data_IF_230142898806
#
_entry.id   IF_230142898806
#
_cell.length_a   1.000
_cell.length_b   1.000
_cell.length_c   1.000
_cell.angle_alpha   90.00
_cell.angle_beta   90.00
_cell.angle_gamma   90.00
#
_symmetry.space_group_name_H-M   'P 1'
#
loop_
_entity.id
_entity.type
_entity.pdbx_description
1 polymer ?
#
# COMPACT_ATOMS: atom_id res chain seq x y z
N UNK A 1 18.42 3.83 17.54
CA UNK A 1 17.65 4.41 15.67
C UNK A 1 18.16 3.15 15.07
N UNK A 2 19.17 2.89 14.77
CA UNK A 2 19.02 1.47 13.92
C UNK A 2 18.56 0.52 14.18
N UNK A 3 17.63 0.41 15.11
CA UNK A 3 16.69 -0.96 15.05
C UNK A 3 15.02 -0.62 14.60
N UNK A 4 14.35 0.48 14.97
CA UNK A 4 13.58 1.42 13.99
C UNK A 4 13.67 1.32 12.58
N UNK A 5 14.49 1.49 12.43
CA UNK A 5 15.19 1.68 10.57
C UNK A 5 14.86 0.17 10.07
N UNK A 6 15.56 -0.76 10.65
CA UNK A 6 15.41 -2.23 9.70
C UNK A 6 13.44 -2.44 9.81
N UNK A 7 13.09 -2.62 11.48
CA UNK A 7 11.86 -3.19 11.36
C UNK A 7 10.87 -2.04 10.33
N UNK A 8 10.52 -0.44 10.09
CA UNK A 8 10.27 0.19 9.26
C UNK A 8 10.51 -0.34 7.94
N UNK A 9 11.38 -0.76 7.54
CA UNK A 9 11.77 -1.33 6.09
C UNK A 9 11.43 -3.16 5.87
N UNK A 10 10.97 -3.57 6.75
CA UNK A 10 10.51 -4.95 7.30
C UNK A 10 8.87 -5.11 6.98
N UNK A 11 8.63 -3.91 7.38
CA UNK A 11 7.15 -3.74 7.86
C UNK A 11 6.77 -3.22 5.85
N UNK A 12 7.41 -2.41 5.84
CA UNK A 12 7.14 -1.95 4.20
C UNK A 12 7.15 -3.12 3.11
N UNK A 13 8.10 -3.95 3.40
CA UNK A 13 8.35 -5.35 2.52
C UNK A 13 7.33 -5.77 2.50
N UNK A 14 6.61 -6.23 3.82
CA UNK A 14 5.82 -7.09 4.63
C UNK A 14 4.38 -7.05 3.97
N UNK A 15 4.10 -5.23 4.22
CA UNK A 15 3.14 -4.95 3.24
C UNK A 15 3.24 -4.82 1.34
N UNK A 16 3.93 -4.52 1.28
CA UNK A 16 4.09 -4.39 -0.25
C UNK A 16 3.77 -6.27 -1.02
N UNK A 17 4.26 -7.09 0.01
CA UNK A 17 4.22 -8.29 -0.31
C UNK A 17 2.65 -8.66 -0.81
N UNK A 18 2.09 -8.34 0.75
CA UNK A 18 1.02 -8.82 0.93
C UNK A 18 0.08 -8.05 -0.06
N UNK A 19 0.33 -7.11 -0.74
CA UNK A 19 -0.48 -6.35 -2.03
C UNK A 19 -0.13 -6.88 -2.97
N UNK A 20 0.59 -7.42 -3.34
CA UNK A 20 0.85 -7.74 -4.41
C UNK A 20 0.66 -9.55 -4.84
N UNK A 21 0.30 -10.09 -3.55
CA UNK A 21 0.00 -11.71 -3.58
C UNK A 21 -1.68 -11.39 -3.38
N UNK A 22 -2.27 -10.05 -3.29
CA UNK A 22 -3.78 -9.47 -3.19
C UNK A 22 -3.87 -9.41 -4.74
N UNK A 23 -3.42 -8.36 -5.03
CA UNK A 23 -3.54 -7.96 -6.37
C UNK A 23 -3.40 -9.34 -7.09
N UNK A 24 -2.63 -10.12 -7.59
CA UNK A 24 -2.39 -11.58 -8.10
C UNK A 24 -3.48 -12.30 -8.13
N UNK A 25 -4.19 -12.20 -6.81
CA UNK A 25 -4.86 -13.39 -6.63
C UNK A 25 -6.86 -12.45 -7.15
N UNK A 26 -6.49 -11.36 -6.98
CA UNK A 26 -7.69 -10.69 -7.52
C UNK A 26 -7.62 -10.84 -9.10
N UNK A 27 -6.58 -10.66 -9.61
CA UNK A 27 -6.55 -10.36 -11.52
C UNK A 27 -6.61 -12.14 -11.79
N UNK A 28 -6.18 -12.93 -11.28
CA UNK A 28 -6.60 -14.46 -11.16
C UNK A 28 -8.05 -14.67 -11.33
N UNK A 29 -9.12 -14.24 -10.47
CA UNK A 29 -10.20 -14.41 -9.74
C UNK A 29 -10.90 -13.82 -10.78
N UNK A 30 -10.86 -12.45 -11.16
CA UNK A 30 -11.03 -11.69 -12.28
C UNK A 30 -11.08 -11.99 -14.11
N UNK A 31 -9.88 -13.06 -13.91
CA UNK A 31 -9.26 -13.08 -15.34
C UNK A 31 -10.64 -13.60 -16.33
N UNK A 32 -11.21 -14.64 -15.81
CA UNK A 32 -12.78 -14.79 -16.53
C UNK A 32 -13.63 -13.29 -17.39
N UNK A 33 -13.79 -12.74 -16.85
CA UNK A 33 -14.29 -11.44 -17.10
C UNK A 33 -13.73 -10.17 -17.96
N UNK A 34 -11.78 -10.60 -18.21
CA UNK A 34 -11.19 -9.89 -19.45
C UNK A 34 -11.80 -9.82 -20.60
N UNK A 35 -12.62 -11.50 -21.22
CA UNK A 35 -12.64 -11.33 -22.45
C UNK A 35 -14.56 -10.38 -22.38
N UNK A 36 -14.99 -10.21 -21.37
CA UNK A 36 -16.26 -9.97 -21.30
C UNK A 36 -17.09 -10.45 -20.52
N UNK A 37 -18.49 -10.15 -20.35
CA UNK A 37 -19.39 -10.66 -19.25
C UNK A 37 -19.92 -12.12 -19.86
N UNK A 38 -19.44 -13.57 -19.45
CA UNK A 38 -19.63 -14.84 -19.75
C UNK A 38 -20.00 -15.46 -18.40
N UNK A 39 -20.40 -16.75 -18.76
CA UNK A 39 -20.43 -17.45 -17.26
C UNK A 39 -19.52 -17.81 -16.37
N UNK A 40 -18.16 -17.72 -16.55
CA UNK A 40 -17.13 -18.02 -15.84
C UNK A 40 -17.17 -16.37 -15.23
N UNK A 41 -16.98 -15.21 -15.59
CA UNK A 41 -17.13 -13.79 -15.31
C UNK A 41 -18.56 -13.74 -14.08
N UNK A 42 -19.67 -14.29 -14.16
CA UNK A 42 -20.55 -14.36 -13.70
C UNK A 42 -20.82 -15.56 -12.11
N UNK A 43 -19.81 -16.39 -12.53
CA UNK A 43 -19.61 -17.61 -11.41
C UNK A 43 -18.70 -16.96 -10.31
N UNK A 44 -17.52 -15.99 -11.14
CA UNK A 44 -16.49 -15.04 -9.91
C UNK A 44 -17.28 -14.32 -9.18
N UNK A 45 -18.51 -13.29 -9.41
CA UNK A 45 -19.35 -12.44 -8.92
C UNK A 45 -20.19 -13.22 -7.93
N UNK A 46 -20.49 -14.24 -7.66
CA UNK A 46 -21.33 -15.26 -6.77
C UNK A 46 -20.19 -15.68 -6.07
N UNK A 47 -18.81 -15.05 -5.90
CA UNK A 47 -17.87 -15.82 -4.96
C UNK A 47 -17.37 -15.15 -3.71
N UNK A 48 -17.47 -15.56 -2.48
CA UNK A 48 -17.15 -14.44 -1.39
C UNK A 48 -15.79 -14.25 -1.06
N UNK A 49 -14.75 -14.54 -2.34
CA UNK A 49 -13.23 -14.42 -2.25
C UNK A 49 -12.89 -13.36 -2.12
N UNK A 50 -14.08 -11.98 -2.97
CA UNK A 50 -13.61 -10.62 -3.11
C UNK A 50 -13.86 -10.06 -1.44
N UNK A 51 -15.02 -10.15 -1.29
CA UNK A 51 -14.86 -9.88 0.69
C UNK A 51 -14.06 -10.39 1.30
N UNK A 52 -13.53 -11.53 1.34
CA UNK A 52 -12.92 -12.54 2.32
C UNK A 52 -11.28 -11.85 2.04
N UNK A 53 -11.05 -11.86 0.49
CA UNK A 53 -9.10 -11.58 0.53
C UNK A 53 -9.10 -10.23 0.90
N UNK A 54 -9.80 -8.93 0.38
CA UNK A 54 -10.25 -7.70 0.82
C UNK A 54 -10.03 -7.22 1.72
N UNK A 55 -11.06 -8.15 3.22
CA UNK A 55 -11.15 -8.04 4.03
C UNK A 55 -9.75 -8.21 4.89
N UNK A 56 -9.40 -9.47 4.68
CA UNK A 56 -7.63 -9.73 5.35
C UNK A 56 -6.56 -8.58 4.86
N UNK A 57 -6.77 -7.90 3.62
CA UNK A 57 -5.43 -7.12 3.18
C UNK A 57 -5.58 -6.06 3.94
N UNK A 58 -6.85 -5.56 3.76
CA UNK A 58 -7.26 -4.20 4.34
C UNK A 58 -6.84 -4.50 6.56
N UNK A 59 -7.17 -5.33 6.77
CA UNK A 59 -7.54 -6.07 8.12
C UNK A 59 -5.69 -6.06 8.82
N UNK A 60 -4.95 -6.33 7.99
CA UNK A 60 -3.18 -6.55 7.69
C UNK A 60 -2.76 -5.60 7.28
N UNK A 61 -2.79 -4.90 6.57
CA UNK A 61 -2.04 -3.61 5.71
C UNK A 61 -2.22 -2.72 6.63
N UNK A 62 -3.79 -2.44 6.68
CA UNK A 62 -4.15 -0.82 7.67
C UNK A 62 -2.96 -0.73 8.92
N UNK A 63 -3.68 -1.95 9.88
CA UNK A 63 -2.44 -1.23 11.55
C UNK A 63 -1.65 -1.27 10.81
N UNK A 64 -0.47 -2.14 10.16
CA UNK A 64 0.98 -2.36 10.00
C UNK A 64 1.31 -1.15 9.45
N UNK A 65 0.88 -0.17 8.46
CA UNK A 65 0.61 1.01 7.80
C UNK A 65 0.95 1.96 9.24
N UNK A 66 -0.20 2.45 10.09
CA UNK A 66 -0.19 3.13 10.90
C UNK A 66 0.62 2.90 12.11
N UNK A 67 0.72 1.51 12.28
CA UNK A 67 2.14 1.21 13.23
C UNK A 67 3.33 1.90 12.20
N UNK A 68 3.23 1.27 11.62
CA UNK A 68 4.96 1.91 10.16
C UNK A 68 5.06 3.75 10.46
N UNK A 69 3.92 4.24 9.94
CA UNK A 69 3.62 5.66 10.15
C UNK A 69 4.24 6.15 11.76
N UNK A 70 3.14 5.81 12.90
CA UNK A 70 3.30 6.73 13.82
C UNK A 70 4.61 6.20 14.98
N UNK A 71 5.05 4.59 14.77
CA UNK A 71 5.60 4.22 15.43
C UNK A 71 7.10 4.00 15.05
N UNK A 72 7.52 3.94 14.10
CA UNK A 72 8.31 3.45 13.07
C UNK A 72 9.26 4.91 12.68
N UNK A 73 8.25 5.20 11.92
CA UNK A 73 8.71 6.82 11.42
C UNK A 73 8.06 7.83 11.43
N UNK A 74 7.75 8.30 13.15
CA UNK A 74 7.45 9.58 13.36
C UNK A 74 8.21 10.85 12.72
N UNK A 75 7.57 12.05 12.40
CA UNK A 75 7.52 13.46 11.52
C UNK A 75 8.06 12.94 9.87
N UNK A 76 7.41 11.72 9.46
CA UNK A 76 7.89 11.54 8.05
C UNK A 76 6.54 12.02 6.97
N UNK A 77 6.64 12.66 6.24
CA UNK A 77 5.89 12.75 5.31
C UNK A 77 4.96 12.08 4.21
N UNK A 78 5.98 11.49 4.16
CA UNK A 78 5.79 10.06 3.24
C UNK A 78 5.52 8.62 3.32
N UNK A 79 5.13 8.37 4.52
CA UNK A 79 4.31 7.66 5.54
C UNK A 79 3.33 8.11 5.25
N UNK A 80 2.65 9.48 5.48
CA UNK A 80 1.62 10.16 5.59
C UNK A 80 0.60 9.91 4.34
N UNK A 81 1.46 9.75 3.46
CA UNK A 81 0.74 9.76 1.94
C UNK A 81 0.56 8.09 1.84
N UNK A 82 1.42 7.15 2.49
CA UNK A 82 1.07 5.60 2.32
C UNK A 82 -0.28 5.41 3.44
N UNK A 83 -0.52 6.55 4.29
CA UNK A 83 -1.83 6.23 4.94
C UNK A 83 -3.10 6.88 4.46
N UNK A 84 -2.82 8.01 3.83
CA UNK A 84 -3.85 8.84 2.83
C UNK A 84 -4.41 8.06 1.48
N UNK A 85 -3.34 7.20 0.87
CA UNK A 85 -3.38 6.10 -0.12
C UNK A 85 -4.72 5.27 0.44
N UNK A 86 -4.17 4.32 1.25
CA UNK A 86 -4.81 3.40 1.72
C UNK A 86 -6.15 4.07 2.49
N UNK A 87 -6.03 5.17 2.84
CA UNK A 87 -7.63 5.67 3.83
C UNK A 87 -8.71 6.12 2.57
N UNK A 88 -7.92 7.00 1.94
CA UNK A 88 -8.83 8.05 1.26
C UNK A 88 -8.89 7.66 -0.15
N UNK A 89 -7.57 7.14 -1.42
CA UNK A 89 -7.85 6.70 -2.13
C UNK A 89 -8.57 5.41 -2.21
N UNK A 90 -8.73 4.27 -1.78
CA UNK A 90 -9.27 3.10 -2.08
C UNK A 90 -10.60 2.95 -2.10
N UNK A 91 -11.49 3.76 -0.75
CA UNK A 91 -12.76 4.20 -0.61
C UNK A 91 -13.02 4.77 -2.12
N UNK A 92 -11.96 5.32 -2.92
CA UNK A 92 -12.89 6.54 -3.93
C UNK A 92 -12.35 5.51 -5.38
N UNK A 93 -11.40 4.42 -5.39
CA UNK A 93 -10.95 3.76 -6.46
C UNK A 93 -11.78 2.56 -6.37
N UNK A 94 -12.18 2.02 -5.46
CA UNK A 94 -13.15 0.56 -5.01
C UNK A 94 -14.27 1.19 -4.54
N UNK A 95 -15.51 1.41 -5.10
CA UNK A 95 -16.61 2.42 -4.71
C UNK A 95 -17.56 0.85 -3.91
N UNK A 96 -17.25 -0.51 -4.55
CA UNK A 96 -17.83 -1.64 -4.44
C UNK A 96 -17.23 -1.75 -2.98
N UNK A 97 -16.21 -1.89 -2.67
CA UNK A 97 -15.35 -2.45 -1.16
C UNK A 97 -15.97 -1.21 -0.23
N UNK A 98 -16.28 0.07 -0.28
CA UNK A 98 -16.54 1.38 0.77
C UNK A 98 -18.15 1.86 0.31
N UNK A 99 -18.51 2.25 -0.74
CA UNK A 99 -19.70 2.91 -0.88
C UNK A 99 -21.16 2.63 -1.35
N UNK A 100 -20.66 1.10 -1.82
CA UNK A 100 -21.95 -0.11 -1.64
C UNK A 100 -21.99 -0.92 -0.56
N UNK A 101 -23.54 -1.09 -0.55
CA UNK A 101 -23.47 -1.63 0.40
C UNK A 101 -23.06 -3.71 -0.35
N UNK A 102 -22.67 -4.81 0.60
CA UNK A 102 -21.40 -5.83 0.32
C UNK A 102 -22.10 -6.38 -0.51
N UNK A 103 -23.39 -6.86 -1.01
CA UNK A 103 -24.07 -7.15 -1.41
C UNK A 103 -24.29 -7.31 -2.76
N UNK A 104 -23.58 -5.64 -3.10
CA UNK A 104 -23.75 -5.40 -4.52
C UNK A 104 -22.26 -4.95 -4.79
N UNK A 105 -21.33 -5.01 -3.97
CA UNK A 105 -19.57 -4.31 -3.91
C UNK A 105 -19.06 -5.75 -4.53
N UNK A 106 -19.38 -7.10 -3.53
CA UNK A 106 -18.51 -8.10 -4.33
C UNK A 106 -19.05 -8.58 -5.73
N UNK A 107 -20.33 -8.10 -6.28
CA UNK A 107 -20.47 -8.74 -7.77
C UNK A 107 -19.76 -7.63 -9.07
N UNK A 108 -19.07 -6.59 -8.79
CA UNK A 108 -18.31 -5.84 -9.39
C UNK A 108 -16.81 -6.53 -9.86
N UNK A 109 -16.77 -6.38 -11.43
CA UNK A 109 -15.61 -7.16 -11.72
C UNK A 109 -14.42 -5.92 -11.16
N UNK A 110 -13.34 -6.59 -10.64
CA UNK A 110 -12.07 -5.96 -10.73
C UNK A 110 -12.10 -5.44 -9.08
N UNK A 111 -13.28 -5.29 -8.23
CA UNK A 111 -13.06 -4.95 -6.82
C UNK A 111 -11.42 -5.80 -6.11
N UNK A 112 -11.39 -5.20 -5.42
CA UNK A 112 -9.90 -5.06 -4.57
C UNK A 112 -8.60 -5.38 -5.67
N UNK A 113 -8.55 -5.00 -6.84
CA UNK A 113 -7.49 -4.83 -7.73
C UNK A 113 -6.86 -3.56 -7.35
N UNK A 114 -7.80 -2.68 -6.76
CA UNK A 114 -7.36 -1.22 -6.81
C UNK A 114 -6.49 -0.90 -5.49
N UNK A 115 -7.67 -1.64 -4.55
CA UNK A 115 -6.93 -1.89 -2.93
C UNK A 115 -5.78 -2.60 -2.42
N UNK A 116 -5.51 -3.87 -3.68
CA UNK A 116 -4.23 -4.26 -3.48
C UNK A 116 -2.94 -3.53 -4.12
N UNK A 117 -3.29 -2.92 -5.04
CA UNK A 117 -2.06 -2.27 -5.55
C UNK A 117 -2.02 -0.77 -4.84
N UNK A 118 -3.00 -0.21 -4.02
CA UNK A 118 -2.53 0.58 -3.18
C UNK A 118 -2.05 0.48 -1.66
N UNK A 119 -2.30 -1.00 -1.07
CA UNK A 119 -1.10 -1.63 -0.38
C UNK A 119 0.46 -1.89 -0.88
N UNK A 120 0.38 -1.96 -2.45
CA UNK A 120 1.68 -1.97 -2.68
C UNK A 120 2.60 -0.74 -2.81
N UNK A 121 1.80 -0.02 -3.30
CA UNK A 121 2.62 1.00 -3.35
C UNK A 121 2.69 1.59 -1.75
N UNK A 122 2.01 1.45 -1.09
CA UNK A 122 2.31 2.42 0.70
C UNK A 122 3.15 1.10 0.91
N UNK A 123 3.54 -0.30 0.84
CA UNK A 123 4.65 -0.74 1.14
C UNK A 123 5.65 -0.25 0.74
N UNK A 124 5.71 -0.23 -0.50
CA UNK A 124 7.09 0.30 -1.12
C UNK A 124 7.36 1.59 -0.81
N UNK A 125 6.55 2.42 -0.59
CA UNK A 125 6.74 4.11 -0.14
C UNK A 125 7.58 3.78 1.83
N UNK A 126 6.64 3.21 2.27
CA UNK A 126 7.25 3.02 3.66
C UNK A 126 8.63 2.05 3.34
N UNK A 127 8.99 1.13 2.65
CA UNK A 127 10.39 0.49 2.57
C UNK A 127 11.54 1.44 2.24
N UNK A 128 11.07 2.56 1.21
CA UNK A 128 12.06 3.07 0.67
C UNK A 128 12.57 4.53 1.72
N UNK A 129 11.56 5.11 2.36
CA UNK A 129 11.56 6.02 2.95
C UNK A 129 12.71 5.27 4.20
N UNK A 130 12.74 4.52 4.78
CA UNK A 130 13.00 3.53 5.95
C UNK A 130 14.57 3.50 4.96
N UNK A 131 14.61 3.03 4.14
CA UNK A 131 15.86 2.71 3.39
C UNK A 131 17.02 4.10 3.26
N UNK A 132 16.14 5.45 2.66
CA UNK A 132 16.84 6.75 2.59
C UNK A 132 17.57 7.29 4.30
N UNK A 133 16.45 6.83 5.00
CA UNK A 133 16.92 7.06 6.71
C UNK A 133 18.24 6.74 7.18
N UNK A 134 18.71 5.43 6.87
CA UNK A 134 20.27 4.78 6.95
C UNK A 134 20.87 5.31 6.27
N UNK A 135 20.93 5.62 4.85
CA UNK A 135 21.94 6.47 4.31
C UNK A 135 21.59 7.82 4.65
N UNK A 136 22.65 8.58 5.64
CA UNK A 136 22.65 9.92 6.03
C UNK A 136 23.63 10.47 4.40
N UNK A 137 22.55 11.81 4.10
CA UNK A 137 23.46 12.11 2.95
C UNK A 137 25.11 13.14 2.79
N UNK A 138 26.00 12.16 2.39
CA UNK A 138 27.11 12.02 2.27
C UNK A 138 27.07 13.31 1.61
N UNK A 139 26.45 13.85 0.58
CA UNK A 139 26.87 14.83 -0.57
C UNK A 139 26.94 16.34 0.62
N UNK A 140 26.31 16.17 2.14
CA UNK A 140 26.21 17.39 2.67
C UNK A 140 27.23 17.50 3.74
N UNK A 141 28.75 16.68 3.60
CA UNK A 141 29.88 16.86 4.45
C UNK A 141 30.70 17.68 3.54
N UNK A 142 30.43 17.95 2.03
CA UNK A 142 31.88 18.04 1.19
C UNK A 142 31.72 19.67 0.83
N UNK A 143 30.49 20.45 1.30
CA UNK A 143 30.66 21.63 1.63
C UNK A 143 31.91 22.32 2.50
N UNK A 144 33.22 22.92 2.20
CA UNK A 144 34.29 23.39 2.72
C UNK A 144 33.40 24.46 3.18
N UNK A 145 33.38 25.11 4.42
CA UNK A 145 33.29 26.94 4.63
C UNK A 145 34.00 27.84 3.42
N UNK A 146 32.86 28.86 3.16
CA UNK A 146 33.78 29.68 1.90
C UNK A 146 35.05 30.27 3.00
N UNK A 147 36.32 30.19 2.42
CA UNK A 147 37.50 30.73 3.43
C UNK A 147 37.25 32.14 3.16
N UNK A 148 37.67 33.47 3.64
CA UNK A 148 37.49 34.60 4.13
C UNK A 148 37.50 35.31 3.31
N UNK A 149 36.91 36.28 4.17
CA UNK A 149 36.95 37.95 3.53
C UNK A 149 37.28 38.74 4.77
N UNK A 150 38.86 38.63 5.11
CA UNK A 150 39.38 39.64 5.83
C UNK A 150 39.17 41.12 5.65
N UNK A 151 38.41 41.92 6.58
CA UNK A 151 38.81 43.52 5.92
C UNK A 151 39.76 44.31 7.34
#
# INVERSE_FOLDING_TARGET
MKRLATSGQLVGWTIALLGAAGAAAFLVHWSSCLGGLNEGCYSATQSDFTWIATTIVWAVAFPLVIFGAFVLSPGRPVTLIGVGLLMVINPLTDPGAFFLPWDVADTLPFTGVATSLAAVTAGVLLAGSSYRARRPDHSRVGKPAPADVAY
#
